data_IF_730853567112
#
_entry.id   IF_730853567112
#
_cell.length_a   1.000
_cell.length_b   1.000
_cell.length_c   1.000
_cell.angle_alpha   90.00
_cell.angle_beta   90.00
_cell.angle_gamma   90.00
#
_symmetry.space_group_name_H-M   'P 1'
#
loop_
_entity.id
_entity.type
_entity.pdbx_description
1 polymer ?
#
# COMPACT_ATOMS: atom_id res chain seq x y z
N UNK A 1 -10.51 -8.37 -11.16
CA UNK A 1 -10.44 -8.74 -9.52
C UNK A 1 -10.07 -7.87 -8.73
N UNK A 2 -10.42 -7.34 -7.74
CA UNK A 2 -10.05 -7.00 -6.53
C UNK A 2 -8.34 -7.44 -6.38
N UNK A 3 -7.26 -6.36 -5.72
CA UNK A 3 -6.36 -7.37 -5.36
C UNK A 3 -5.76 -5.96 -3.98
N UNK A 4 -5.02 -6.95 -2.87
CA UNK A 4 -4.72 -6.32 -1.58
C UNK A 4 -3.08 -6.49 -1.18
N UNK A 5 -2.42 -4.99 -1.16
CA UNK A 5 -0.76 -5.40 -0.61
C UNK A 5 -0.89 -4.54 0.85
N UNK A 6 -1.00 -5.62 1.98
CA UNK A 6 -0.77 -4.92 3.05
C UNK A 6 0.10 -5.24 4.06
N UNK A 7 1.17 -6.67 3.72
CA UNK A 7 2.74 -6.06 4.23
C UNK A 7 3.36 -5.24 3.70
N UNK A 8 4.06 -4.88 4.26
CA UNK A 8 5.24 -3.76 3.72
C UNK A 8 6.48 -4.11 4.82
N UNK A 9 7.31 -4.59 3.40
CA UNK A 9 8.86 -4.93 4.67
C UNK A 9 9.58 -3.74 4.99
N UNK A 10 9.35 -2.73 4.93
CA UNK A 10 10.26 -1.41 5.81
C UNK A 10 9.47 -1.28 7.44
N UNK A 11 8.04 -0.86 6.92
CA UNK A 11 7.48 -1.01 8.57
C UNK A 11 7.40 -1.92 9.13
N UNK A 12 7.71 -3.17 8.74
CA UNK A 12 7.71 -4.89 9.61
C UNK A 12 8.75 -4.58 10.26
N UNK A 13 10.12 -3.91 9.41
CA UNK A 13 11.32 -3.97 10.06
C UNK A 13 11.75 -2.69 10.62
N UNK A 14 10.71 -1.71 10.96
CA UNK A 14 10.61 -0.75 11.61
C UNK A 14 12.09 0.24 10.66
N UNK A 15 12.11 1.32 11.69
CA UNK A 15 13.17 2.94 11.06
C UNK A 15 14.79 2.51 11.42
N UNK A 16 14.81 1.94 12.29
CA UNK A 16 16.30 1.56 11.88
C UNK A 16 16.79 0.29 11.28
N UNK A 17 16.08 -0.73 11.00
CA UNK A 17 16.15 -1.14 9.31
C UNK A 17 16.64 -0.38 8.04
N UNK A 18 16.42 0.90 7.68
CA UNK A 18 15.72 1.43 7.07
C UNK A 18 17.75 2.26 6.70
N UNK A 19 18.34 2.38 5.52
CA UNK A 19 19.52 2.79 5.11
C UNK A 19 19.34 3.82 3.70
N UNK A 20 19.10 5.11 3.86
CA UNK A 20 19.43 5.83 2.37
C UNK A 20 20.60 6.70 2.83
N UNK A 21 21.32 6.31 1.07
CA UNK A 21 22.51 7.10 0.59
C UNK A 21 22.36 8.11 -0.61
N UNK A 22 22.53 9.23 -0.57
CA UNK A 22 22.80 10.01 0.42
C UNK A 22 22.08 9.57 1.67
N UNK A 23 22.41 10.26 2.90
CA UNK A 23 21.53 10.32 4.07
C UNK A 23 20.27 11.33 4.02
N UNK A 24 19.60 10.97 5.14
CA UNK A 24 18.44 11.67 4.68
C UNK A 24 18.55 13.18 5.52
N UNK A 25 17.49 13.75 4.85
CA UNK A 25 17.73 15.16 5.38
C UNK A 25 17.10 15.29 6.46
N UNK A 26 17.64 16.26 7.47
CA UNK A 26 17.59 16.59 8.91
C UNK A 26 16.11 17.12 9.25
N UNK A 27 15.14 17.34 8.44
CA UNK A 27 14.05 18.29 7.85
C UNK A 27 13.17 17.25 7.71
N UNK A 28 13.39 16.21 6.51
CA UNK A 28 12.77 15.18 6.09
C UNK A 28 13.45 13.71 6.25
N UNK A 29 13.30 13.14 7.25
CA UNK A 29 14.08 12.46 8.23
C UNK A 29 13.17 10.38 7.41
N UNK A 30 14.36 9.69 7.58
CA UNK A 30 14.36 8.40 6.43
C UNK A 30 12.68 7.32 7.37
N UNK A 31 12.65 7.87 8.36
CA UNK A 31 11.35 6.68 8.81
C UNK A 31 10.32 7.75 8.33
N UNK A 32 9.92 8.62 7.51
CA UNK A 32 8.78 8.72 6.52
C UNK A 32 8.31 8.10 5.78
N UNK A 33 9.57 7.00 4.82
CA UNK A 33 9.40 6.28 3.65
C UNK A 33 8.59 5.39 4.34
N UNK A 34 8.38 5.19 5.85
CA UNK A 34 8.15 4.17 6.03
C UNK A 34 6.97 4.45 6.92
N UNK A 35 6.26 5.18 7.10
CA UNK A 35 5.34 5.55 8.33
C UNK A 35 3.71 4.82 8.19
N UNK A 36 3.34 4.68 7.26
CA UNK A 36 2.23 4.55 6.69
C UNK A 36 1.45 6.28 6.24
N UNK A 37 2.05 7.48 5.81
CA UNK A 37 1.46 8.36 5.46
C UNK A 37 2.15 8.73 3.93
N UNK A 38 1.29 8.64 2.86
CA UNK A 38 2.28 8.77 1.88
C UNK A 38 2.41 10.17 1.10
N UNK A 39 1.56 11.24 2.14
CA UNK A 39 2.83 12.87 2.15
C UNK A 39 3.42 13.19 2.87
N UNK A 40 3.57 11.99 3.82
CA UNK A 40 5.03 12.45 4.81
C UNK A 40 6.13 12.39 4.11
N UNK A 41 6.91 13.37 3.47
CA UNK A 41 8.24 13.10 3.13
C UNK A 41 9.60 12.92 3.59
N UNK A 42 10.34 11.80 3.02
CA UNK A 42 11.13 11.30 3.35
C UNK A 42 12.20 11.98 2.57
N UNK A 43 13.45 12.88 2.34
CA UNK A 43 14.11 13.58 1.25
C UNK A 43 15.86 13.47 1.72
N UNK A 44 17.00 12.34 0.90
CA UNK A 44 17.84 12.85 0.10
C UNK A 44 18.65 14.03 0.74
N UNK A 45 19.87 13.59 1.83
CA UNK A 45 20.32 15.29 2.08
C UNK A 45 21.00 15.50 0.73
N UNK A 46 21.53 15.37 -0.54
CA UNK A 46 21.94 16.11 -1.59
C UNK A 46 21.53 15.22 -3.27
N UNK A 47 21.91 16.00 -4.21
CA UNK A 47 20.94 15.56 -5.46
C UNK A 47 22.12 15.41 -6.24
N UNK A 48 22.04 13.60 -5.93
CA UNK A 48 23.33 12.44 -6.86
C UNK A 48 22.08 11.45 -6.43
N UNK A 49 22.64 10.40 -7.17
CA UNK A 49 22.57 8.96 -7.10
C UNK A 49 22.23 8.46 -6.31
N UNK A 50 20.51 8.18 -5.75
CA UNK A 50 20.23 7.83 -4.46
C UNK A 50 19.78 5.84 -4.17
N UNK A 51 19.99 5.96 -3.10
CA UNK A 51 19.59 4.27 -2.75
C UNK A 51 19.28 4.60 -1.72
N UNK A 52 17.46 3.80 -1.10
CA UNK A 52 17.07 3.23 -0.33
C UNK A 52 17.17 2.02 0.22
N UNK A 53 17.87 1.42 1.16
CA UNK A 53 17.80 0.07 1.54
C UNK A 53 16.84 -0.42 2.86
N UNK A 54 16.28 -1.38 2.25
CA UNK A 54 15.69 -2.40 3.89
C UNK A 54 16.45 -3.69 4.60
N UNK A 55 16.86 -3.55 5.25
CA UNK A 55 16.83 -4.88 6.30
C UNK A 55 15.85 -5.42 6.80
N UNK A 56 15.51 -6.75 6.46
CA UNK A 56 14.29 -7.37 6.56
C UNK A 56 14.28 -8.13 7.73
N UNK A 57 15.31 -8.44 8.51
CA UNK A 57 16.09 -9.56 9.48
C UNK A 57 16.44 -10.39 8.77
N UNK A 58 16.37 -11.65 9.66
CA UNK A 58 16.37 -12.87 9.29
C UNK A 58 15.36 -13.52 9.40
N UNK A 59 14.31 -13.79 10.08
CA UNK A 59 13.64 -14.85 10.27
C UNK A 59 12.24 -14.70 9.32
N UNK A 60 11.31 -15.47 8.94
CA UNK A 60 10.09 -15.42 8.08
C UNK A 60 9.93 -14.99 7.01
N UNK A 61 11.18 -14.21 6.03
CA UNK A 61 10.48 -13.31 5.20
C UNK A 61 9.15 -13.63 3.98
N UNK A 62 8.12 -12.74 4.18
CA UNK A 62 7.31 -13.08 3.38
C UNK A 62 7.87 -12.06 2.06
N UNK A 63 7.41 -12.98 1.01
CA UNK A 63 7.77 -12.47 -0.49
C UNK A 63 7.73 -10.82 -0.54
N UNK A 64 8.07 -10.86 -1.48
CA UNK A 64 7.86 -9.26 -2.21
C UNK A 64 8.01 -8.88 -3.55
N UNK A 65 6.34 -8.74 -3.96
CA UNK A 65 6.19 -8.79 -5.17
C UNK A 65 5.24 -7.79 -5.60
N UNK A 66 5.57 -6.57 -5.14
CA UNK A 66 4.74 -5.39 -5.39
C UNK A 66 5.73 -4.13 -5.28
N UNK A 67 6.11 -3.23 -5.40
CA UNK A 67 6.19 -1.47 -5.10
C UNK A 67 5.47 -1.45 -5.10
N UNK A 68 4.84 0.01 -4.80
CA UNK A 68 4.36 1.45 -4.77
C UNK A 68 4.84 2.95 -3.93
N UNK A 69 4.96 3.41 -4.33
CA UNK A 69 5.70 4.95 -4.10
C UNK A 69 4.20 5.88 -4.68
N UNK A 70 3.80 6.65 -3.30
CA UNK A 70 2.76 7.38 -3.77
C UNK A 70 3.17 8.85 -4.70
N UNK A 71 1.80 9.24 -5.14
CA UNK A 71 2.00 10.42 -6.12
C UNK A 71 2.68 11.55 -4.93
N UNK A 72 3.32 12.68 -5.58
CA UNK A 72 3.72 13.57 -4.71
C UNK A 72 5.75 13.30 -4.82
N UNK A 73 6.33 12.28 -5.19
CA UNK A 73 7.43 12.16 -5.23
C UNK A 73 8.28 13.10 -6.77
N UNK A 74 9.29 13.73 -6.58
CA UNK A 74 10.08 14.44 -7.70
C UNK A 74 10.99 13.67 -8.08
N UNK A 75 10.52 11.76 -8.20
CA UNK A 75 11.58 11.21 -9.19
C UNK A 75 11.52 11.60 -10.54
N UNK A 76 10.23 11.82 -11.25
CA UNK A 76 10.35 12.26 -12.30
C UNK A 76 10.53 10.99 -13.15
N UNK A 77 10.89 11.54 -14.51
CA UNK A 77 11.04 10.10 -15.58
C UNK A 77 12.28 9.72 -15.16
N UNK A 78 12.41 8.52 -14.46
CA UNK A 78 13.94 7.51 -13.84
C UNK A 78 13.66 6.43 -14.24
N UNK A 79 15.08 5.83 -14.09
CA UNK A 79 14.94 4.39 -14.14
C UNK A 79 15.31 3.44 -12.87
N UNK A 80 14.49 3.20 -12.28
CA UNK A 80 14.54 3.15 -10.86
C UNK A 80 15.00 1.47 -10.93
N UNK A 81 15.94 1.25 -10.22
CA UNK A 81 16.22 0.04 -9.75
C UNK A 81 15.91 -0.81 -8.46
N UNK A 82 14.80 -2.01 -8.76
CA UNK A 82 14.87 -2.55 -7.72
C UNK A 82 15.70 -4.12 -7.27
N UNK A 83 15.84 -3.82 -6.61
CA UNK A 83 17.20 -5.13 -6.08
C UNK A 83 17.13 -5.98 -4.59
N UNK A 84 17.52 -7.41 -4.82
CA UNK A 84 17.26 -7.91 -3.42
C UNK A 84 18.71 -8.73 -2.91
N UNK A 85 19.04 -9.06 -2.07
CA UNK A 85 20.44 -9.57 -1.76
C UNK A 85 20.36 -10.08 -0.28
N UNK A 86 21.50 -11.52 -0.30
CA UNK A 86 20.88 -11.74 1.16
C UNK A 86 22.21 -11.13 2.43
N UNK A 87 23.11 -10.43 1.30
CA UNK A 87 24.16 -9.53 1.91
C UNK A 87 23.74 -8.04 1.82
N UNK A 88 23.63 -7.24 2.95
CA UNK A 88 23.68 -6.16 2.81
C UNK A 88 24.74 -4.61 2.01
N UNK A 89 25.72 -5.31 1.67
CA UNK A 89 26.45 -4.88 1.19
C UNK A 89 26.40 -5.44 -0.69
N UNK A 90 25.11 -5.86 -0.91
CA UNK A 90 24.70 -5.77 -2.37
C UNK A 90 25.90 -6.48 -3.37
N UNK A 91 26.45 -7.34 -2.97
CA UNK A 91 27.85 -7.79 -3.79
C UNK A 91 27.41 -8.89 -4.87
N UNK A 92 26.16 -9.74 -4.70
CA UNK A 92 25.56 -10.65 -6.39
C UNK A 92 24.48 -9.71 -5.68
N UNK A 93 23.66 -8.91 -6.20
CA UNK A 93 22.21 -8.21 -6.27
C UNK A 93 21.12 -8.83 -6.98
N UNK A 94 20.28 -9.44 -6.64
CA UNK A 94 19.17 -10.26 -7.53
C UNK A 94 18.41 -9.07 -8.22
N UNK A 95 18.30 -8.74 -9.63
CA UNK A 95 17.15 -7.57 -9.72
C UNK A 95 16.08 -8.09 -9.96
N UNK A 96 15.19 -7.04 -9.18
CA UNK A 96 13.71 -7.67 -8.87
C UNK A 96 13.03 -7.04 -10.32
N UNK A 97 13.42 -5.37 -9.95
CA UNK A 97 12.53 -4.72 -11.78
C UNK A 97 13.38 -3.75 -11.70
N UNK A 98 13.14 -3.19 -12.87
CA UNK A 98 13.69 -2.10 -13.34
C UNK A 98 12.68 -1.10 -14.15
N UNK A 99 12.30 -0.01 -13.43
CA UNK A 99 11.27 0.78 -13.36
C UNK A 99 11.09 1.92 -14.24
N UNK A 100 10.96 2.11 -15.17
CA UNK A 100 10.79 3.25 -15.95
C UNK A 100 9.74 4.22 -15.43
N UNK A 101 9.95 5.33 -14.22
CA UNK A 101 9.13 5.99 -13.79
C UNK A 101 8.63 6.90 -14.19
N UNK A 102 7.31 7.67 -13.84
CA UNK A 102 6.67 8.94 -13.97
C UNK A 102 5.75 9.24 -13.44
N UNK A 103 5.26 10.80 -13.24
CA UNK A 103 4.83 11.85 -12.56
C UNK A 103 3.57 10.90 -11.99
N UNK A 104 3.27 10.96 -10.78
CA UNK A 104 1.92 10.29 -9.74
C UNK A 104 2.49 9.47 -9.21
N UNK A 105 1.35 7.84 -8.93
CA UNK A 105 1.94 6.83 -8.32
C UNK A 105 2.73 5.92 -9.03
N UNK A 106 3.99 5.35 -8.54
CA UNK A 106 4.40 4.30 -9.09
C UNK A 106 4.27 2.88 -8.66
N UNK A 107 3.48 2.73 -9.58
CA UNK A 107 3.70 0.69 -9.32
C UNK A 107 3.78 0.10 -10.04
N UNK A 108 4.74 -1.23 -9.51
CA UNK A 108 4.99 -2.21 -10.39
C UNK A 108 5.30 -3.39 -10.05
N UNK A 109 5.34 -4.57 -10.62
CA UNK A 109 5.35 -5.62 -10.57
C UNK A 109 6.93 -6.13 -10.04
N UNK A 110 7.18 -6.91 -9.23
CA UNK A 110 8.59 -7.22 -8.91
C UNK A 110 8.95 -8.45 -9.32
N UNK A 111 9.83 -9.24 -9.55
CA UNK A 111 9.93 -10.66 -9.40
C UNK A 111 10.34 -11.29 -8.03
N UNK A 112 9.65 -12.01 -7.35
CA UNK A 112 9.27 -12.42 -5.98
C UNK A 112 10.10 -12.83 -5.22
N UNK A 113 10.86 -12.39 -4.06
CA UNK A 113 11.83 -12.57 -3.60
C UNK A 113 11.28 -12.75 -1.74
N UNK A 114 12.56 -13.41 -0.79
CA UNK A 114 12.26 -13.40 -0.28
C UNK A 114 13.83 -13.67 0.82
N UNK A 115 14.52 -12.32 -0.20
CA UNK A 115 15.94 -12.54 0.66
C UNK A 115 15.92 -11.30 1.79
N UNK A 116 16.96 -11.30 2.10
CA UNK A 116 16.98 -10.12 3.46
C UNK A 116 16.80 -8.70 2.99
N UNK A 117 17.61 -8.71 2.06
CA UNK A 117 17.92 -6.79 2.13
C UNK A 117 17.19 -6.52 1.06
N UNK A 118 16.56 -6.03 0.81
CA UNK A 118 15.78 -4.50 -0.56
C UNK A 118 16.65 -3.18 -0.83
N UNK A 119 16.67 -3.01 -2.17
CA UNK A 119 17.04 -2.05 -2.11
C UNK A 119 16.44 -1.15 -3.06
N UNK A 120 16.41 0.00 -3.39
CA UNK A 120 15.32 0.68 -4.68
C UNK A 120 16.82 1.70 -4.69
N UNK A 121 17.01 1.68 -6.18
CA UNK A 121 18.39 2.50 -6.65
C UNK A 121 17.68 3.67 -7.19
N UNK A 122 18.10 4.97 -7.49
CA UNK A 122 17.43 6.02 -8.11
C UNK A 122 18.59 6.65 -8.62
N UNK A 123 18.66 6.97 -10.22
CA UNK A 123 19.76 7.51 -10.59
C UNK A 123 19.56 8.73 -10.83
N UNK A 124 20.58 9.38 -11.16
CA UNK A 124 20.48 10.51 -11.92
C UNK A 124 20.89 12.17 -10.73
N UNK A 125 20.72 12.94 -11.42
CA UNK A 125 21.34 14.14 -10.40
C UNK A 125 20.16 15.49 -11.22
N UNK A 126 20.23 16.23 -10.49
CA UNK A 126 19.66 17.54 -10.72
C UNK A 126 18.87 17.92 -9.30
N UNK A 127 17.97 17.37 -8.41
CA UNK A 127 17.93 17.75 -7.08
C UNK A 127 17.66 16.52 -6.10
N UNK A 128 17.76 17.04 -4.68
CA UNK A 128 17.41 15.60 -3.93
C UNK A 128 16.29 14.98 -3.85
N UNK A 129 16.66 13.76 -4.11
CA UNK A 129 15.06 12.68 -3.81
C UNK A 129 14.16 13.15 -2.90
N UNK A 130 12.61 13.13 -3.11
CA UNK A 130 11.86 13.04 -2.26
C UNK A 130 11.05 12.57 -2.62
N UNK A 131 10.41 11.40 -1.71
CA UNK A 131 9.00 10.92 -1.81
C UNK A 131 8.62 10.47 -0.63
N UNK A 132 7.06 10.26 -0.64
CA UNK A 132 6.53 9.61 0.67
C UNK A 132 7.18 8.14 1.07
N UNK A 133 5.62 7.28 1.22
CA UNK A 133 5.77 5.84 1.65
C UNK A 133 6.93 5.07 0.18
N UNK A 134 7.73 4.27 0.73
CA UNK A 134 8.41 3.37 -0.53
C UNK A 134 8.15 2.04 0.47
N UNK A 135 6.99 1.82 -0.24
CA UNK A 135 6.11 0.29 -0.10
C UNK A 135 6.79 -0.65 -0.59
N UNK A 136 7.07 -1.65 -0.53
CA UNK A 136 7.15 -3.01 -0.90
C UNK A 136 6.71 -3.96 0.13
N UNK A 137 5.83 -4.62 -0.83
CA UNK A 137 4.60 -5.54 -0.68
C UNK A 137 4.47 -7.15 -1.12
N UNK A 138 4.24 -8.09 -0.57
CA UNK A 138 3.26 -9.02 -1.31
C UNK A 138 2.01 -8.95 -1.43
N UNK A 139 1.94 -8.65 -3.43
CA UNK A 139 0.42 -8.79 -4.25
C UNK A 139 -0.63 -9.99 -3.73
N UNK A 140 -1.69 -9.90 -2.95
CA UNK A 140 -2.44 -10.82 -2.31
C UNK A 140 -4.14 -10.90 -3.44
N UNK A 141 -4.30 -11.78 -4.27
CA UNK A 141 -5.58 -11.95 -4.92
C UNK A 141 -6.51 -13.17 -4.24
N UNK A 142 -7.67 -12.75 -4.06
CA UNK A 142 -8.56 -13.65 -4.25
C UNK A 142 -8.50 -14.84 -5.14
N UNK A 143 -8.74 -15.82 -5.64
CA UNK A 143 -9.36 -16.70 -6.27
C UNK A 143 -10.30 -16.35 -7.17
N UNK A 144 -10.13 -16.80 -8.63
CA UNK A 144 -11.07 -16.27 -9.40
C UNK A 144 -12.52 -17.09 -9.32
N UNK A 145 -12.66 -17.87 -8.65
CA UNK A 145 -13.81 -18.38 -8.16
C UNK A 145 -15.09 -17.32 -7.33
N UNK A 146 -14.30 -16.31 -6.49
CA UNK A 146 -14.43 -14.83 -5.89
C UNK A 146 -15.44 -14.03 -6.67
N UNK A 147 -16.04 -13.65 -6.70
CA UNK A 147 -17.35 -12.69 -7.34
C UNK A 147 -17.05 -11.43 -6.67
N UNK A 148 -17.19 -10.36 -7.56
CA UNK A 148 -17.45 -9.34 -6.82
C UNK A 148 -19.06 -9.03 -6.60
N UNK A 149 -19.76 -8.35 -6.17
CA UNK A 149 -21.04 -8.14 -5.89
C UNK A 149 -21.23 -6.65 -7.25
N UNK A 150 -22.07 -6.96 -8.07
CA UNK A 150 -22.67 -5.68 -8.27
C UNK A 150 -23.14 -4.36 -7.78
N UNK A 151 -22.68 -3.14 -7.85
CA UNK A 151 -22.75 -2.37 -6.84
C UNK A 151 -21.82 -2.00 -5.53
N UNK A 152 -20.41 -2.71 -5.97
CA UNK A 152 -19.42 -1.51 -4.89
C UNK A 152 -19.34 0.01 -5.01
N UNK A 153 -19.06 0.49 -3.98
CA UNK A 153 -19.31 2.05 -4.33
C UNK A 153 -17.83 2.48 -3.83
N UNK A 154 -17.85 3.74 -4.52
CA UNK A 154 -16.88 4.78 -4.26
C UNK A 154 -16.94 6.03 -4.19
N UNK A 155 -17.77 6.15 -3.33
CA UNK A 155 -19.05 7.66 -2.79
C UNK A 155 -17.57 8.62 -2.14
N UNK A 156 -17.11 9.90 -2.84
CA UNK A 156 -16.84 10.91 -1.49
C UNK A 156 -17.69 10.73 -0.43
N UNK A 157 -16.25 10.66 0.87
CA UNK A 157 -16.42 11.59 1.98
C UNK A 157 -16.24 13.14 2.02
N UNK A 158 -17.69 14.08 2.15
CA UNK A 158 -16.79 15.25 2.13
C UNK A 158 -17.20 15.43 3.82
N UNK A 159 -15.32 16.34 3.63
CA UNK A 159 -14.60 16.49 5.57
C UNK A 159 -15.59 17.16 5.87
N UNK A 160 -16.67 17.88 5.96
CA UNK A 160 -16.76 19.38 6.26
C UNK A 160 -17.77 18.90 7.71
N UNK A 161 -16.76 20.15 8.58
CA UNK A 161 -17.62 20.62 10.05
C UNK A 161 -18.31 21.76 9.78
N UNK A 162 -20.07 21.69 9.84
CA UNK A 162 -21.26 22.86 10.00
C UNK A 162 -20.68 23.46 11.58
N UNK A 163 -19.93 24.40 11.68
CA UNK A 163 -20.19 25.07 12.91
C UNK A 163 -21.18 26.41 12.65
N UNK A 164 -22.01 26.41 14.07
CA UNK A 164 -23.27 27.47 14.75
C UNK A 164 -22.63 28.01 15.33
N UNK A 165 -22.45 29.59 14.78
CA UNK A 165 -22.13 30.12 15.94
C UNK A 165 -23.48 30.96 16.78
N UNK A 166 -23.25 31.56 17.76
CA UNK A 166 -24.22 32.09 18.92
C UNK A 166 -24.85 33.15 18.01
N UNK A 167 -24.63 33.63 17.42
CA UNK A 167 -25.26 34.80 16.42
C UNK A 167 -26.07 34.61 15.34
N UNK A 168 -26.33 32.66 15.64
CA UNK A 168 -27.11 32.13 14.40
C UNK A 168 -26.57 31.78 13.53
N UNK A 169 -25.41 32.37 13.21
CA UNK A 169 -24.63 32.11 11.42
C UNK A 169 -24.09 31.10 11.60
N UNK A 170 -24.43 30.46 10.55
CA UNK A 170 -23.70 28.97 10.04
C UNK A 170 -22.60 28.94 8.93
N UNK A 171 -21.20 28.45 9.97
CA UNK A 171 -19.80 28.18 9.05
C UNK A 171 -19.79 27.14 8.20
N UNK A 172 -19.43 26.77 7.67
CA UNK A 172 -18.79 25.50 6.87
C UNK A 172 -17.14 25.40 6.51
N UNK A 173 -16.58 24.27 7.86
CA UNK A 173 -14.74 24.48 7.46
C UNK A 173 -15.11 23.32 6.72
N UNK A 174 -14.21 22.78 5.44
CA UNK A 174 -13.66 21.97 4.81
C UNK A 174 -12.48 21.66 5.84
N UNK A 175 -12.75 20.05 6.21
CA UNK A 175 -11.54 19.96 6.99
C UNK A 175 -10.54 18.78 6.10
N UNK A 176 -10.02 19.65 5.26
CA UNK A 176 -8.99 18.43 4.18
C UNK A 176 -9.69 18.00 3.25
N UNK A 177 -9.20 17.51 2.01
CA UNK A 177 -9.75 17.07 0.89
C UNK A 177 -10.65 15.85 1.23
N UNK A 178 -11.53 15.68 0.12
CA UNK A 178 -12.82 14.60 0.04
C UNK A 178 -11.65 12.80 -0.06
N UNK A 179 -12.20 12.41 1.08
CA UNK A 179 -11.69 11.02 1.38
C UNK A 179 -12.68 10.01 0.49
N UNK A 180 -12.29 9.03 -0.41
CA UNK A 180 -13.04 7.96 -1.01
C UNK A 180 -13.79 6.83 0.07
N UNK A 181 -14.22 6.28 0.08
CA UNK A 181 -14.84 5.21 0.70
C UNK A 181 -14.84 4.21 -0.35
N UNK A 182 -14.48 2.82 -0.21
CA UNK A 182 -14.30 1.47 -1.32
C UNK A 182 -15.45 0.62 -0.34
N UNK A 183 -17.11 0.56 -0.67
CA UNK A 183 -17.22 -0.59 -0.23
C UNK A 183 -17.58 -1.69 -1.72
N UNK A 184 -16.96 -3.09 -0.60
CA UNK A 184 -17.57 -3.88 -1.81
C UNK A 184 -18.07 -5.17 -0.97
N UNK A 185 -18.42 -5.90 -1.67
CA UNK A 185 -19.24 -7.12 -1.35
C UNK A 185 -18.56 -8.47 -2.27
N UNK A 186 -18.01 -9.48 -1.74
CA UNK A 186 -17.41 -10.55 -2.57
C UNK A 186 -18.02 -12.09 -2.23
N UNK A 187 -18.37 -12.32 -2.66
CA UNK A 187 -19.72 -13.55 -3.17
C UNK A 187 -18.60 -14.91 -3.35
N UNK A 188 -18.95 -15.94 -2.99
CA UNK A 188 -18.31 -17.59 -3.13
C UNK A 188 -16.98 -17.52 -2.75
N UNK A 189 -16.85 -16.98 -1.68
CA UNK A 189 -15.30 -16.98 -1.02
C UNK A 189 -15.37 -18.21 -0.17
N UNK A 190 -14.19 -19.32 -0.94
CA UNK A 190 -13.91 -20.65 -0.38
C UNK A 190 -12.99 -20.16 0.92
N UNK A 191 -12.72 -21.21 1.56
CA UNK A 191 -12.09 -21.46 2.91
C UNK A 191 -10.71 -21.12 2.41
N UNK A 192 -10.13 -21.12 1.52
CA UNK A 192 -8.55 -20.44 1.35
C UNK A 192 -8.91 -19.16 1.07
N UNK A 193 -9.54 -19.03 0.52
CA UNK A 193 -9.96 -17.28 0.33
C UNK A 193 -10.45 -16.46 1.58
N UNK A 194 -11.22 -17.71 2.42
CA UNK A 194 -11.72 -17.22 3.93
C UNK A 194 -10.22 -16.57 4.67
N UNK A 195 -9.11 -17.22 4.64
CA UNK A 195 -7.85 -17.43 5.63
C UNK A 195 -7.15 -15.92 5.15
N UNK A 196 -7.66 -15.89 3.69
CA UNK A 196 -6.72 -14.30 3.05
C UNK A 196 -7.75 -13.41 3.61
N UNK A 197 -8.57 -13.45 4.02
CA UNK A 197 -9.25 -11.92 4.73
C UNK A 197 -9.18 -11.80 5.69
N UNK A 198 -9.30 -13.24 6.77
CA UNK A 198 -9.17 -13.18 7.90
C UNK A 198 -7.42 -12.76 8.42
N UNK A 199 -6.77 -13.28 7.67
CA UNK A 199 -5.37 -12.36 7.77
C UNK A 199 -5.55 -10.86 7.49
N UNK A 200 -5.48 -10.57 6.52
CA UNK A 200 -6.30 -9.22 6.51
C UNK A 200 -6.69 -8.28 7.23
N UNK A 201 -7.91 -8.45 8.18
CA UNK A 201 -8.73 -8.15 9.57
C UNK A 201 -7.33 -8.04 10.61
N UNK A 202 -7.23 -9.23 10.40
CA UNK A 202 -5.80 -9.29 11.68
C UNK A 202 -4.78 -8.32 11.67
N UNK A 203 -4.74 -7.60 10.20
CA UNK A 203 -3.49 -7.17 9.66
C UNK A 203 -3.83 -5.73 9.62
N UNK A 204 -4.89 -5.36 9.47
CA UNK A 204 -5.42 -4.06 8.99
C UNK A 204 -6.52 -3.52 9.45
N UNK A 205 -7.82 -4.32 9.91
CA UNK A 205 -9.12 -4.53 10.69
C UNK A 205 -8.85 -3.22 11.89
N UNK A 206 -10.20 -2.43 11.71
CA UNK A 206 -9.89 -1.40 12.63
C UNK A 206 -9.16 -0.46 12.55
N UNK A 207 -8.45 -0.30 11.05
CA UNK A 207 -7.99 1.01 11.12
C UNK A 207 -6.71 0.95 11.55
N UNK A 208 -5.94 -0.40 11.77
CA UNK A 208 -4.70 -0.47 12.62
C UNK A 208 -3.62 -0.52 11.93
N UNK A 209 -3.30 -0.56 10.13
CA UNK A 209 -2.35 -0.49 9.30
C UNK A 209 -3.10 -0.12 8.24
N UNK A 210 -2.73 1.08 7.11
CA UNK A 210 -3.51 1.14 5.96
C UNK A 210 -2.66 0.03 4.94
N UNK A 211 -3.44 -0.48 3.86
CA UNK A 211 -2.85 -1.16 2.72
C UNK A 211 -3.15 0.09 1.36
N UNK A 212 -2.49 -0.84 0.31
CA UNK A 212 -2.85 -0.85 -1.38
C UNK A 212 -4.17 -1.88 -1.59
N UNK A 213 -5.10 -1.43 -2.53
CA UNK A 213 -6.20 -1.73 -2.80
C UNK A 213 -6.50 -1.26 -4.90
N UNK A 214 -5.88 -2.85 -4.86
CA UNK A 214 -6.35 -2.23 -6.40
C UNK A 214 -7.91 -2.53 -6.65
N UNK A 215 -9.01 -2.04 -7.24
CA UNK A 215 -10.26 -1.85 -7.35
C UNK A 215 -10.65 -3.43 -8.42
N UNK A 216 -11.94 -3.66 -8.72
CA UNK A 216 -11.96 -4.96 -9.01
C UNK A 216 -12.12 -4.26 -10.68
N UNK A 217 -12.14 -3.33 -11.20
CA UNK A 217 -11.96 -3.09 -12.37
C UNK A 217 -10.99 -1.64 -12.49
N UNK A 218 -10.00 -1.72 -13.86
CA UNK A 218 -9.54 -0.80 -14.07
C UNK A 218 -10.01 0.64 -13.94
N UNK A 219 -11.34 1.28 -13.78
CA UNK A 219 -11.83 2.82 -13.52
C UNK A 219 -11.27 3.26 -12.22
N UNK A 220 -10.75 2.44 -11.42
CA UNK A 220 -10.65 3.20 -10.25
C UNK A 220 -8.65 2.76 -9.89
N UNK A 221 -8.00 3.91 -9.74
CA UNK A 221 -6.81 3.95 -9.56
C UNK A 221 -6.25 2.86 -8.42
N UNK A 222 -5.35 2.11 -8.42
CA UNK A 222 -4.59 1.36 -6.89
C UNK A 222 -4.63 2.98 -5.80
N UNK A 223 -5.08 2.39 -4.68
CA UNK A 223 -5.30 3.58 -3.68
C UNK A 223 -5.09 2.91 -2.09
N UNK A 224 -3.91 3.67 -1.44
CA UNK A 224 -4.04 3.51 -0.24
C UNK A 224 -5.09 3.79 0.35
N UNK A 225 -5.87 2.70 1.44
CA UNK A 225 -6.95 2.67 1.90
C UNK A 225 -6.47 2.20 3.72
N UNK A 226 -7.55 2.55 4.75
CA UNK A 226 -7.59 2.06 5.76
C UNK A 226 -8.83 0.78 6.08
N UNK A 227 -8.60 0.02 5.86
CA UNK A 227 -9.94 -1.16 6.46
C UNK A 227 -10.37 -0.64 7.67
N UNK A 228 -11.87 -0.36 7.25
CA UNK A 228 -12.09 -0.09 8.58
C UNK A 228 -13.54 -0.90 9.30
N UNK A 229 -13.77 -1.88 7.95
CA UNK A 229 -14.54 -3.18 8.64
C UNK A 229 -14.53 -4.27 7.73
N UNK A 230 -14.35 -4.69 8.20
CA UNK A 230 -14.98 -6.50 7.69
C UNK A 230 -15.36 -7.51 8.39
N UNK A 231 -16.61 -8.09 7.63
CA UNK A 231 -17.17 -9.30 7.88
C UNK A 231 -17.78 -10.22 7.00
N UNK A 232 -17.76 -11.01 7.74
CA UNK A 232 -17.74 -12.44 6.70
C UNK A 232 -18.96 -13.25 7.67
N UNK A 233 -19.78 -13.65 6.75
CA UNK A 233 -20.99 -15.15 6.73
C UNK A 233 -21.01 -16.22 5.59
N UNK A 234 -21.41 -17.24 6.17
CA UNK A 234 -21.56 -18.25 5.49
C UNK A 234 -22.48 -18.03 4.43
N UNK A 235 -22.71 -18.53 2.81
CA UNK A 235 -23.92 -18.47 2.30
C UNK A 235 -24.45 -19.73 2.34
N UNK A 236 -25.59 -20.14 2.79
CA UNK A 236 -26.11 -20.93 2.21
C UNK A 236 -27.24 -20.84 1.49
N UNK A 237 -26.37 -21.86 0.20
CA UNK A 237 -26.13 -22.28 -1.11
C UNK A 237 -27.59 -23.34 -0.73
N UNK A 238 -29.04 -23.37 -1.55
CA UNK A 238 -29.44 -24.32 -1.74
C UNK A 238 -28.86 -25.64 -2.79
N UNK A 239 -27.90 -25.07 -3.23
CA UNK A 239 -27.03 -26.56 -3.92
C UNK A 239 -25.84 -26.64 -3.32
N UNK A 240 -26.03 -27.79 -2.73
CA UNK A 240 -24.42 -28.16 -2.15
C UNK A 240 -23.06 -28.07 -2.80
N UNK A 241 -22.25 -27.18 -2.81
CA UNK A 241 -21.45 -27.25 -3.58
C UNK A 241 -19.90 -28.73 -3.42
N UNK A 242 -19.75 -29.29 -4.21
CA UNK A 242 -18.54 -30.04 -4.36
C UNK A 242 -17.26 -29.38 -3.35
N UNK A 243 -17.10 -28.29 -3.44
CA UNK A 243 -16.10 -28.20 -2.40
C UNK A 243 -16.00 -27.23 -1.67
N UNK A 244 -17.07 -27.48 -0.54
CA UNK A 244 -17.64 -27.22 0.19
C UNK A 244 -17.88 -25.94 0.83
N UNK A 245 -18.26 -25.21 2.12
CA UNK A 245 -19.03 -23.81 2.26
C UNK A 245 -17.84 -22.56 1.51
N UNK A 246 -19.01 -22.12 1.19
CA UNK A 246 -18.76 -20.87 0.92
C UNK A 246 -19.07 -19.43 1.56
N UNK A 247 -18.55 -18.34 1.33
CA UNK A 247 -18.53 -17.38 2.47
C UNK A 247 -19.12 -16.19 1.40
N UNK A 248 -19.86 -14.97 2.09
CA UNK A 248 -20.00 -13.63 1.55
C UNK A 248 -18.84 -13.01 2.57
N UNK A 249 -17.91 -12.11 2.11
CA UNK A 249 -17.25 -11.08 3.05
C UNK A 249 -17.77 -10.01 2.28
N UNK A 250 -17.66 -8.73 3.55
CA UNK A 250 -17.98 -7.60 3.12
C UNK A 250 -16.63 -6.58 3.69
N UNK A 251 -16.60 -5.74 2.67
CA UNK A 251 -15.12 -4.56 3.00
C UNK A 251 -15.97 -3.04 3.39
N UNK A 252 -15.02 -2.53 4.10
CA UNK A 252 -15.91 -0.87 4.12
C UNK A 252 -14.15 -0.67 4.32
N UNK A 253 -13.28 0.10 3.01
CA UNK A 253 -12.42 1.12 3.73
C UNK A 253 -12.51 2.44 2.86
N UNK A 254 -11.72 3.30 3.68
CA UNK A 254 -12.17 4.27 3.82
C UNK A 254 -10.17 5.30 3.21
N UNK A 255 -10.24 5.94 2.21
CA UNK A 255 -9.10 6.56 1.52
C UNK A 255 -8.09 7.15 2.69
N UNK A 256 -6.60 6.67 2.43
CA UNK A 256 -5.40 7.31 3.65
C UNK A 256 -5.36 8.47 2.48
N UNK A 257 -5.90 9.57 3.69
CA UNK A 257 -5.91 11.28 3.51
C UNK A 257 -4.20 10.76 3.81
N UNK A 258 -3.33 11.51 3.34
CA UNK A 258 -2.14 12.14 3.27
C UNK A 258 -2.31 13.67 4.02
#
# INVERSE_FOLDING_TARGET
MPYFVWSHAGRTAGDAAITMSPAASATFPKYRSVDGFGQSLAKHASASAATWVCDRGAAGLEAVTRIFIPSGHNIGAQSVVVASDDNGSFTSPTTLATITTAAGLIENALTSSTERYLRVSIPGAGSAWEYGEMWLGRLRTPSSAVRVEPGWELPPIQNTTVQRFPSGVQGSVVNGGDQRTLKMTLSWVAGTDLTLFQDLAAACGGAKSPLWVGAPDDAVPTTLMWLTAISAWRQDSEFPQATGPTYTVQLELVEALG
#
